data_IF_163533884829
#
_entry.id   IF_163533884829
#
_cell.length_a   1.000
_cell.length_b   1.000
_cell.length_c   1.000
_cell.angle_alpha   90.00
_cell.angle_beta   90.00
_cell.angle_gamma   90.00
#
_symmetry.space_group_name_H-M   'P 1'
#
loop_
_entity.id
_entity.type
_entity.pdbx_description
1 polymer ?
#
# COMPACT_ATOMS: atom_id res chain seq x y z
N UNK A 1 -3.15 7.63 -21.00
CA UNK A 1 -4.02 7.61 -19.68
C UNK A 1 -4.79 7.20 -19.62
N UNK A 2 -5.52 6.36 -18.75
CA UNK A 2 -6.77 5.78 -18.46
C UNK A 2 -6.92 6.47 -17.11
N UNK A 3 -8.44 6.38 -17.00
CA UNK A 3 -9.17 6.83 -15.45
C UNK A 3 -10.63 6.44 -15.37
N UNK A 4 -10.27 5.87 -13.90
CA UNK A 4 -11.58 4.98 -13.52
C UNK A 4 -12.08 5.49 -12.30
N UNK A 5 -13.44 5.42 -12.08
CA UNK A 5 -14.29 5.56 -11.00
C UNK A 5 -14.86 4.44 -10.36
N UNK A 6 -14.81 3.42 -10.77
CA UNK A 6 -15.37 2.13 -10.39
C UNK A 6 -14.49 0.91 -10.65
N UNK A 7 -14.30 -0.13 -9.81
CA UNK A 7 -14.00 -1.08 -10.04
C UNK A 7 -11.89 -0.99 -9.63
N UNK A 8 -12.18 0.53 -8.22
CA UNK A 8 -10.67 0.80 -8.65
C UNK A 8 -9.40 -0.75 -7.71
N UNK A 9 -9.98 -1.03 -6.99
CA UNK A 9 -9.00 -2.59 -6.33
C UNK A 9 -8.91 -3.39 -7.63
N UNK A 10 -10.09 -3.64 -8.32
CA UNK A 10 -9.84 -4.33 -9.44
C UNK A 10 -8.63 -3.81 -10.54
N UNK A 11 -8.98 -2.87 -10.95
CA UNK A 11 -7.39 -1.93 -11.95
C UNK A 11 -6.04 -2.20 -10.84
N UNK A 12 -6.21 -2.03 -9.38
CA UNK A 12 -4.91 -2.02 -9.17
C UNK A 12 -4.45 -3.54 -9.40
N UNK A 13 -5.22 -4.24 -8.74
CA UNK A 13 -4.82 -5.88 -8.51
C UNK A 13 -4.09 -6.01 -10.15
N UNK A 14 -4.63 -6.18 -11.30
CA UNK A 14 -4.28 -6.01 -12.69
C UNK A 14 -3.20 -5.32 -13.00
N UNK A 15 -3.05 -4.13 -12.81
CA UNK A 15 -1.50 -3.66 -12.89
C UNK A 15 -0.32 -4.23 -11.56
N UNK A 16 -0.87 -4.33 -10.47
CA UNK A 16 0.42 -5.09 -9.96
C UNK A 16 0.51 -6.54 -10.75
N UNK A 17 -0.54 -7.50 -10.81
CA UNK A 17 -0.31 -8.49 -11.83
C UNK A 17 0.31 -8.79 -13.29
N UNK A 18 0.02 -7.53 -14.07
CA UNK A 18 0.97 -7.11 -15.14
C UNK A 18 2.46 -6.93 -14.77
N UNK A 19 2.92 -6.65 -14.00
CA UNK A 19 4.39 -6.79 -13.91
C UNK A 19 5.53 -7.58 -13.68
N UNK A 20 6.52 -7.44 -14.19
CA UNK A 20 7.68 -8.51 -14.94
C UNK A 20 8.87 -8.14 -14.12
N UNK A 21 9.10 -6.76 -13.33
CA UNK A 21 10.41 -6.33 -13.04
C UNK A 21 10.33 -5.48 -11.58
N UNK A 22 9.60 -4.76 -11.79
CA UNK A 22 9.91 -4.25 -10.23
C UNK A 22 8.21 -3.48 -10.41
N UNK A 23 7.94 -3.49 -8.43
CA UNK A 23 6.90 -2.27 -8.32
C UNK A 23 6.87 -1.82 -6.87
N UNK A 24 7.02 0.01 -7.44
CA UNK A 24 7.89 0.77 -6.07
C UNK A 24 5.90 1.08 -6.13
N UNK A 25 5.53 1.22 -4.34
CA UNK A 25 4.49 1.55 -3.99
C UNK A 25 4.76 2.59 -2.66
N UNK A 26 4.12 3.45 -2.99
CA UNK A 26 3.44 4.80 -1.87
C UNK A 26 2.21 4.88 -1.64
N UNK A 27 1.91 4.37 -0.13
CA UNK A 27 0.70 4.61 0.45
C UNK A 27 0.50 4.97 1.43
N UNK A 28 -0.36 5.34 1.51
CA UNK A 28 -0.54 6.37 3.37
C UNK A 28 -1.23 4.87 3.84
N UNK A 29 -2.08 3.55 3.96
CA UNK A 29 -2.49 2.68 4.51
C UNK A 29 -2.85 1.70 3.18
N UNK A 30 -1.98 0.32 3.91
CA UNK A 30 -2.25 -1.13 3.13
C UNK A 30 -2.59 -1.51 4.00
N UNK A 31 -3.95 -1.96 3.97
CA UNK A 31 -4.66 -3.59 4.91
C UNK A 31 -5.46 -4.52 4.58
N UNK A 32 -5.45 -3.88 2.66
CA UNK A 32 -5.83 -5.07 1.82
C UNK A 32 -5.14 -6.33 1.89
N UNK A 33 -5.87 -7.74 2.29
CA UNK A 33 -4.96 -8.84 2.33
C UNK A 33 -4.57 -8.86 0.62
N UNK A 34 -5.93 -8.84 -0.31
CA UNK A 34 -5.72 -9.35 -1.41
C UNK A 34 -4.77 -8.92 -2.11
N UNK A 35 -4.36 -7.16 -2.11
CA UNK A 35 -2.98 -6.40 -2.37
C UNK A 35 -1.85 -7.12 -1.51
N UNK A 36 -2.21 -7.53 -0.57
CA UNK A 36 -0.68 -8.11 -0.12
C UNK A 36 -0.15 -9.66 0.02
N UNK A 37 -0.94 -10.47 -0.58
CA UNK A 37 -1.00 -11.48 -0.77
C UNK A 37 -0.12 -11.54 -2.46
N UNK A 38 -0.64 -10.28 -3.04
CA UNK A 38 -0.48 -10.37 -4.44
C UNK A 38 0.92 -9.91 -4.62
N UNK A 39 1.35 -9.29 -3.88
CA UNK A 39 2.83 -8.69 -3.38
C UNK A 39 3.64 -9.35 -3.62
N UNK A 40 3.30 -10.18 -2.40
CA UNK A 40 4.02 -11.24 -1.75
C UNK A 40 4.64 -12.42 -3.28
N UNK A 41 3.36 -12.71 -3.37
CA UNK A 41 3.42 -13.50 -5.24
C UNK A 41 4.18 -13.06 -6.15
N UNK A 42 4.21 -11.85 -6.03
CA UNK A 42 5.19 -11.52 -7.07
C UNK A 42 6.68 -11.26 -6.73
N UNK A 43 6.64 -11.37 -5.50
CA UNK A 43 8.41 -11.20 -4.68
C UNK A 43 8.49 -12.65 -4.84
N UNK A 44 7.69 -13.67 -4.52
CA UNK A 44 8.83 -14.72 -4.93
C UNK A 44 8.57 -15.70 -6.22
N UNK A 45 7.63 -14.75 -7.31
CA UNK A 45 8.42 -14.76 -8.49
C UNK A 45 9.39 -14.11 -9.58
N UNK A 46 10.33 -13.56 -8.73
CA UNK A 46 11.47 -12.61 -8.46
C UNK A 46 11.34 -10.84 -9.00
N UNK A 47 10.15 -11.01 -8.89
CA UNK A 47 9.93 -9.39 -8.64
C UNK A 47 10.29 -8.25 -8.14
N UNK A 48 11.17 -7.00 -8.11
CA UNK A 48 11.39 -6.24 -6.98
C UNK A 48 10.13 -5.46 -6.52
N UNK A 49 9.92 -5.89 -5.35
CA UNK A 49 9.07 -4.92 -4.53
C UNK A 49 9.21 -4.19 -3.57
N UNK A 50 8.99 -2.59 -3.94
CA UNK A 50 9.51 -2.07 -2.61
C UNK A 50 8.03 -1.09 -2.54
N UNK A 51 7.76 -0.94 -1.18
CA UNK A 51 6.72 -0.27 -0.11
C UNK A 51 7.16 1.07 0.52
N UNK A 52 6.72 1.96 0.34
CA UNK A 52 6.40 2.95 1.26
C UNK A 52 5.40 3.87 1.84
N UNK A 53 4.86 3.32 3.59
CA UNK A 53 3.66 3.42 3.95
C UNK A 53 4.07 4.08 5.48
N UNK A 54 2.96 4.58 6.20
CA UNK A 54 2.71 4.69 7.40
C UNK A 54 3.07 4.26 8.60
N UNK A 55 3.98 4.74 9.58
CA UNK A 55 4.29 3.77 10.46
C UNK A 55 3.10 4.52 11.43
N UNK A 56 1.82 3.99 11.51
CA UNK A 56 0.85 4.15 12.17
C UNK A 56 -0.05 2.92 13.09
N UNK A 57 -1.09 3.20 13.66
CA UNK A 57 -1.87 1.94 14.22
C UNK A 57 -2.38 0.86 13.32
N UNK A 58 -3.00 1.76 12.44
CA UNK A 58 -3.98 0.99 11.06
C UNK A 58 -2.79 0.10 10.29
N UNK A 59 -1.75 0.54 10.03
CA UNK A 59 -0.90 -0.43 9.64
C UNK A 59 -0.13 -1.10 10.45
N UNK A 60 0.29 -1.36 11.46
CA UNK A 60 0.68 -2.39 12.37
C UNK A 60 0.49 -2.45 14.12
N UNK A 61 -1.13 -2.43 13.52
CA UNK A 61 -1.94 -3.19 14.70
C UNK A 61 -1.52 -4.45 14.98
N UNK A 62 -1.50 -5.45 15.64
CA UNK A 62 -1.52 -6.60 16.54
C UNK A 62 -1.94 -7.42 15.00
N UNK A 63 -3.18 -7.38 14.62
CA UNK A 63 -3.80 -8.62 13.80
C UNK A 63 -3.21 -7.60 12.29
N UNK A 64 -2.51 -6.60 12.04
CA UNK A 64 -2.26 -6.09 10.74
C UNK A 64 -1.43 -6.86 9.57
N UNK A 65 -1.26 -6.52 8.27
CA UNK A 65 -0.55 -7.51 7.65
C UNK A 65 1.11 -7.97 8.43
N UNK A 66 1.22 -9.03 7.39
CA UNK A 66 2.59 -9.48 8.03
C UNK A 66 4.18 -8.86 7.78
N UNK A 67 4.07 -7.76 7.97
CA UNK A 67 5.69 -7.02 7.12
C UNK A 67 6.89 -7.92 7.16
N UNK A 68 6.91 -8.63 8.09
CA UNK A 68 8.02 -9.36 8.64
C UNK A 68 8.23 -10.62 7.73
N UNK A 69 7.01 -11.11 7.66
CA UNK A 69 6.85 -11.85 6.24
C UNK A 69 7.34 -11.29 4.74
N UNK A 70 6.27 -9.85 4.27
CA UNK A 70 7.06 -9.41 2.94
C UNK A 70 8.68 -8.97 3.28
N UNK A 71 9.63 -8.65 4.04
CA UNK A 71 10.61 -8.73 4.26
C UNK A 71 11.53 -10.21 4.26
N UNK A 72 11.41 -10.79 4.82
CA UNK A 72 11.28 -12.54 4.49
C UNK A 72 11.58 -12.95 2.96
N UNK A 73 10.49 -12.82 2.25
CA UNK A 73 10.13 -12.94 0.92
C UNK A 73 11.42 -12.01 0.05
N UNK A 74 11.49 -11.15 0.64
CA UNK A 74 12.73 -10.32 -0.33
C UNK A 74 12.02 -8.83 -0.80
N UNK A 75 11.08 -8.47 -0.12
CA UNK A 75 10.59 -7.38 -0.51
C UNK A 75 11.27 -6.13 0.51
N UNK A 76 11.21 -4.98 0.09
CA UNK A 76 11.33 -4.04 0.84
C UNK A 76 10.08 -3.33 1.79
N UNK A 77 10.32 -2.48 2.59
CA UNK A 77 9.79 -1.72 3.35
C UNK A 77 10.57 -0.44 3.96
N UNK A 78 9.81 0.45 3.84
CA UNK A 78 9.93 1.54 4.82
C UNK A 78 8.68 2.37 5.07
N UNK A 79 8.91 2.72 6.73
CA UNK A 79 7.90 3.62 7.45
C UNK A 79 8.75 5.06 7.74
N UNK A 80 7.29 5.79 7.10
CA UNK A 80 7.32 6.93 6.72
C UNK A 80 7.72 7.41 8.73
N UNK A 81 8.41 8.28 9.00
CA UNK A 81 9.05 8.54 9.90
C UNK A 81 7.39 9.42 10.88
N UNK A 82 7.38 9.34 12.27
CA UNK A 82 6.43 9.86 13.17
C UNK A 82 6.33 11.30 12.81
N UNK A 83 5.31 12.06 12.44
CA UNK A 83 5.09 13.88 12.64
C UNK A 83 5.35 13.90 11.44
N UNK A 84 5.45 13.56 10.01
CA UNK A 84 5.43 13.35 8.61
C UNK A 84 4.20 12.57 7.95
N UNK A 85 3.29 12.91 7.60
CA UNK A 85 2.22 12.64 6.90
C UNK A 85 2.31 12.04 5.23
N UNK A 86 2.82 10.83 5.23
CA UNK A 86 2.88 9.95 3.89
C UNK A 86 1.10 10.62 3.68
N UNK A 87 0.81 11.04 2.20
CA UNK A 87 -0.09 10.80 1.93
C UNK A 87 -0.93 10.22 0.72
N UNK A 88 0.33 10.04 -0.04
CA UNK A 88 0.28 9.29 -1.12
C UNK A 88 -0.38 7.72 -1.53
N UNK A 89 -0.59 8.00 -2.92
CA UNK A 89 -1.18 6.66 -2.68
C UNK A 89 -0.88 6.25 -4.70
N UNK A 90 0.19 6.34 -4.56
CA UNK A 90 0.49 5.61 -5.84
C UNK A 90 1.06 4.17 -6.10
N UNK A 91 1.67 3.64 -7.36
CA UNK A 91 2.71 2.27 -7.47
C UNK A 91 3.11 2.46 -9.51
N UNK A 92 4.16 2.73 -9.40
CA UNK A 92 5.27 2.61 -10.07
C UNK A 92 5.59 1.29 -11.00
N UNK A 93 4.71 0.58 -12.13
CA UNK A 93 5.10 -0.65 -12.45
C UNK A 93 6.33 -0.62 -13.54
N UNK A 94 7.56 -1.14 -13.50
CA UNK A 94 8.34 -1.57 -14.47
C UNK A 94 8.94 -0.40 -14.78
N UNK A 95 9.00 0.66 -14.14
CA UNK A 95 9.44 2.15 -14.74
C UNK A 95 8.56 2.34 -16.01
N UNK A 96 7.69 1.80 -16.43
CA UNK A 96 6.20 2.38 -17.85
C UNK A 96 5.81 2.32 -17.44
N UNK A 97 4.98 2.56 -16.04
CA UNK A 97 3.55 2.99 -15.90
C UNK A 97 3.29 3.28 -14.43
N UNK A 98 3.09 4.25 -14.62
CA UNK A 98 2.12 4.46 -12.98
C UNK A 98 0.89 5.10 -12.74
N UNK A 99 -0.11 4.65 -11.69
CA UNK A 99 -0.97 4.44 -10.89
C UNK A 99 -0.87 5.47 -10.03
N UNK A 100 -1.95 6.38 -10.04
CA UNK A 100 -2.22 7.27 -9.19
C UNK A 100 -3.95 7.26 -8.55
N UNK A 101 -3.70 7.55 -7.14
CA UNK A 101 -5.34 7.08 -6.80
C UNK A 101 -5.56 7.83 -5.85
N UNK A 102 -6.70 8.38 -4.97
CA UNK A 102 -7.50 8.80 -3.94
C UNK A 102 -7.49 7.49 -3.06
N UNK A 103 -7.63 6.26 -3.28
CA UNK A 103 -8.02 5.40 -3.10
C UNK A 103 -7.05 4.49 -2.07
N UNK A 104 -6.75 4.55 -0.73
CA UNK A 104 -6.29 4.15 0.29
C UNK A 104 -6.41 2.11 -0.18
N UNK A 105 -5.18 1.61 0.01
CA UNK A 105 -5.27 0.15 -0.39
C UNK A 105 -6.02 -0.55 1.11
N UNK A 106 -6.77 -0.38 1.24
CA UNK A 106 -8.02 -0.97 2.17
C UNK A 106 -9.18 -1.30 1.87
N UNK A 107 -10.00 -2.41 2.65
CA UNK A 107 -11.16 -2.68 2.00
C UNK A 107 -12.48 -1.47 2.48
N UNK A 108 -11.91 -0.83 3.58
CA UNK A 108 -13.17 0.07 3.99
C UNK A 108 -12.79 1.38 3.15
N UNK A 109 -12.14 1.82 2.14
CA UNK A 109 -11.85 2.15 1.00
C UNK A 109 -12.70 1.86 0.14
N UNK A 110 -12.70 0.57 -0.39
CA UNK A 110 -13.42 0.31 -2.00
C UNK A 110 -15.08 0.06 -1.26
N UNK A 111 -15.28 0.34 0.07
CA UNK A 111 -17.21 0.35 0.05
C UNK A 111 -17.40 1.06 0.56
N UNK A 112 -16.70 2.30 0.87
CA UNK A 112 -17.69 3.15 1.77
C UNK A 112 -17.47 4.66 0.80
N UNK A 113 -16.07 4.68 0.14
CA UNK A 113 -15.93 5.92 -0.70
C UNK A 113 -15.69 5.83 -2.27
N UNK A 114 -16.17 7.52 -2.19
CA UNK A 114 -16.21 7.40 -3.95
C UNK A 114 -14.48 7.73 -4.36
N UNK A 115 -13.99 6.88 -4.94
CA UNK A 115 -12.61 7.14 -5.47
C UNK A 115 -12.29 7.21 -6.86
N UNK A 116 -11.43 7.20 -7.08
CA UNK A 116 -10.73 7.73 -8.74
C UNK A 116 -9.31 7.26 -8.87
N UNK A 117 -9.19 6.44 -10.08
CA UNK A 117 -7.45 5.97 -10.59
C UNK A 117 -7.60 6.74 -11.42
N UNK A 118 -6.29 7.20 -11.81
CA UNK A 118 -6.03 7.71 -13.39
C UNK A 118 -4.24 6.67 -13.04
N UNK A 119 -4.44 5.80 -14.45
CA UNK A 119 -3.36 5.39 -15.37
C UNK A 119 -2.36 5.81 -16.38
N UNK A 120 -1.60 6.38 -15.89
CA UNK A 120 -0.34 7.00 -17.29
C UNK A 120 0.69 5.98 -17.76
N UNK A 121 1.19 5.82 -18.75
CA UNK A 121 2.26 5.44 -19.92
C UNK A 121 3.17 6.52 -19.71
N UNK A 122 2.91 7.65 -19.78
CA UNK A 122 3.68 9.06 -20.06
C UNK A 122 5.01 9.02 -19.31
N UNK A 123 6.44 9.60 -20.01
CA UNK A 123 7.44 9.06 -19.44
C UNK A 123 7.54 9.90 -18.48
N UNK A 124 7.34 11.29 -18.93
CA UNK A 124 7.86 12.14 -18.53
C UNK A 124 7.03 12.42 -16.95
N UNK A 125 5.77 12.20 -16.62
CA UNK A 125 5.24 11.43 -15.80
C UNK A 125 5.27 10.31 -14.58
N UNK A 126 5.90 9.16 -15.50
CA UNK A 126 6.68 8.37 -14.63
C UNK A 126 7.75 8.80 -14.41
N UNK A 127 8.64 9.47 -14.82
CA UNK A 127 9.94 9.95 -14.11
C UNK A 127 9.70 10.72 -12.91
N UNK A 128 8.90 11.85 -12.73
CA UNK A 128 7.88 12.18 -12.29
C UNK A 128 8.31 11.32 -10.51
N UNK A 129 6.96 10.65 -10.93
CA UNK A 129 6.91 9.52 -9.74
C UNK A 129 8.39 8.59 -9.22
N UNK A 130 8.75 7.91 -10.10
CA UNK A 130 10.16 7.86 -9.53
C UNK A 130 10.91 8.48 -9.01
N UNK A 131 11.63 9.69 -9.81
CA UNK A 131 12.06 10.80 -8.72
C UNK A 131 11.63 11.03 -7.10
N UNK A 132 10.43 11.09 -6.83
CA UNK A 132 9.36 11.02 -5.90
C UNK A 132 9.87 9.83 -5.14
N UNK A 133 8.96 8.70 -5.64
CA UNK A 133 10.25 7.65 -4.72
C UNK A 133 11.61 7.59 -4.36
N UNK A 134 12.71 8.06 -5.02
CA UNK A 134 13.74 7.85 -4.68
C UNK A 134 13.70 8.87 -3.46
N UNK A 135 13.51 9.80 -3.56
CA UNK A 135 13.58 10.79 -2.42
C UNK A 135 13.18 10.50 -1.51
N UNK A 136 11.91 9.58 -1.63
CA UNK A 136 11.05 9.24 -0.04
C UNK A 136 12.09 8.06 0.48
N UNK A 137 12.82 7.45 -0.64
CA UNK A 137 13.58 6.47 -0.36
C UNK A 137 14.92 7.01 0.24
N UNK A 138 15.37 7.80 -0.23
CA UNK A 138 16.39 8.77 0.70
C UNK A 138 16.10 9.05 2.60
N UNK A 139 14.77 9.72 2.50
CA UNK A 139 14.39 9.92 3.61
C UNK A 139 13.76 8.91 5.02
N UNK A 140 13.39 8.02 4.39
CA UNK A 140 13.00 6.57 5.61
C UNK A 140 13.97 5.14 5.03
N UNK A 141 14.90 5.33 6.50
CA UNK A 141 15.39 4.26 6.44
C UNK A 141 14.45 2.28 6.08
N UNK A 142 15.31 1.63 5.22
CA UNK A 142 14.77 0.27 5.02
C UNK A 142 14.56 -0.22 6.49
N UNK A 143 13.08 -0.77 6.63
CA UNK A 143 12.60 -1.53 7.84
C UNK A 143 13.15 -3.48 8.22
N UNK A 144 13.89 -3.64 8.84
CA UNK A 144 14.70 -4.85 9.06
C UNK A 144 13.79 -6.05 9.88
N UNK A 145 13.12 -5.16 11.18
CA UNK A 145 12.32 -5.94 12.12
C UNK A 145 11.09 -4.75 12.44
N UNK A 146 9.86 -4.66 12.07
CA UNK A 146 8.81 -3.91 11.87
C UNK A 146 8.14 -4.46 12.88
N UNK A 147 7.73 -3.60 14.20
CA UNK A 147 7.15 -3.45 15.30
C UNK A 147 5.80 -3.23 15.24
N UNK A 148 5.25 -3.82 16.50
CA UNK A 148 3.55 -3.43 16.28
C UNK A 148 3.05 -2.37 16.86
N UNK A 149 2.44 -1.73 16.84
CA UNK A 149 1.69 -0.49 18.23
C UNK A 149 0.70 -1.07 18.85
N UNK A 150 0.60 -0.67 20.05
CA UNK A 150 -0.46 -1.32 21.36
C UNK A 150 -1.34 -0.46 20.97
N UNK A 151 -2.48 -0.76 21.27
CA UNK A 151 -3.88 0.16 20.72
C UNK A 151 -3.63 1.59 21.87
N UNK A 152 -3.29 1.09 23.17
CA UNK A 152 -3.15 2.26 24.10
C UNK A 152 -2.35 3.48 23.94
N UNK A 153 -1.40 3.48 22.59
CA UNK A 153 -0.99 4.41 21.98
C UNK A 153 -1.65 4.92 20.92
N UNK A 154 -2.69 5.33 20.63
CA UNK A 154 -3.50 5.18 19.85
C UNK A 154 -4.11 6.76 20.19
N UNK A 155 -3.84 8.07 19.51
CA UNK A 155 -4.76 9.15 19.33
C UNK A 155 -5.69 9.10 19.61
N UNK A 156 -7.06 9.84 21.00
CA UNK A 156 -8.16 9.11 20.69
C UNK A 156 -9.01 9.82 20.08
N UNK A 157 -8.44 10.86 19.29
CA UNK A 157 -9.12 11.05 18.45
C UNK A 157 -9.16 10.38 17.00
N UNK A 158 -8.55 9.86 16.87
CA UNK A 158 -8.39 8.82 15.68
C UNK A 158 -9.26 7.16 15.85
N UNK A 159 -9.15 6.99 16.92
CA UNK A 159 -9.73 5.43 17.44
C UNK A 159 -10.80 5.05 16.81
N UNK A 160 -12.04 6.20 16.80
CA UNK A 160 -12.84 5.36 15.98
C UNK A 160 -12.88 4.91 14.10
N UNK A 161 -12.03 5.85 13.96
CA UNK A 161 -11.65 5.67 12.54
C UNK A 161 -10.77 4.40 12.03
N UNK A 162 -9.97 4.07 12.71
CA UNK A 162 -9.14 3.00 12.88
C UNK A 162 -9.88 1.63 13.24
N UNK A 163 -10.52 1.87 14.54
CA UNK A 163 -11.27 0.57 14.61
C UNK A 163 -12.53 0.14 13.74
N UNK A 164 -12.91 1.25 13.10
CA UNK A 164 -14.06 0.76 11.61
C UNK A 164 -13.29 0.10 10.46
N UNK A 165 -12.14 0.89 10.03
CA UNK A 165 -11.30 0.33 9.39
C UNK A 165 -10.70 -1.06 9.35
N UNK A 166 -10.74 -1.32 10.82
CA UNK A 166 -9.78 -2.59 11.27
C UNK A 166 -11.01 -3.78 10.81
N UNK A 167 -12.01 -3.26 11.51
CA UNK A 167 -13.59 -4.12 11.48
C UNK A 167 -13.92 -4.23 10.09
N UNK A 168 -13.73 -3.68 9.06
CA UNK A 168 -14.31 -3.79 7.83
C UNK A 168 -13.34 -4.59 6.81
N UNK A 169 -11.54 -4.37 7.29
CA UNK A 169 -11.15 -5.62 7.03
C UNK A 169 -10.59 -6.86 7.37
N UNK A 170 -11.37 -7.06 8.48
CA UNK A 170 -11.32 -8.22 9.40
C UNK A 170 -12.80 -9.13 8.88
N UNK A 171 -13.84 -8.46 8.72
CA UNK A 171 -15.03 -8.99 8.07
C UNK A 171 -15.03 -9.60 6.68
N UNK A 172 -13.77 -8.64 5.75
CA UNK A 172 -13.55 -9.06 4.20
C UNK A 172 -12.41 -10.78 4.30
N UNK A 173 -11.64 -10.70 5.58
CA UNK A 173 -10.77 -11.56 5.36
C UNK A 173 -11.84 -13.03 5.35
N UNK A 174 -13.09 -12.63 6.57
CA UNK A 174 -13.93 -13.71 6.57
C UNK A 174 -14.76 -14.53 5.42
N UNK A 175 -14.97 -13.58 4.69
CA UNK A 175 -15.72 -14.07 3.85
C UNK A 175 -14.50 -14.29 2.80
N UNK A 176 -13.10 -14.37 2.28
CA UNK A 176 -12.63 -14.71 1.36
C UNK A 176 -11.72 -16.45 1.82
N UNK A 177 -12.42 -16.87 2.90
CA UNK A 177 -12.05 -18.23 3.32
C UNK A 177 -13.20 -19.03 2.71
N UNK A 178 -14.28 -18.89 2.59
CA UNK A 178 -15.65 -20.01 2.00
C UNK A 178 -15.54 -20.05 0.50
#
# INVERSE_FOLDING_TARGET
MQIYFTDIKSVILNKLQSAHKEILVAVSWLTDRQIYDLLISKINAGIKVSIITRNDYLNNHEAALDWGGLINAGGELRFCMPGKMLHYKFAVIDRLEVMVTSYNWTCFAGRNNRENIIVMQDADAVKEYLDEFGYLSTQFAKESAPTRIAAESINPKLKGFYELTIEDDAKNQSILKL
#
